data_IF_151571792243
#
_entry.id   IF_151571792243
#
_cell.length_a   1.000
_cell.length_b   1.000
_cell.length_c   1.000
_cell.angle_alpha   90.00
_cell.angle_beta   90.00
_cell.angle_gamma   90.00
#
_symmetry.space_group_name_H-M   'P 1'
#
loop_
_entity.id
_entity.type
_entity.pdbx_description
1 polymer ?
#
# COMPACT_ATOMS: atom_id res chain seq x y z
N UNK A 1 1.01 -26.57 -13.19
CA UNK A 1 -0.54 -26.01 -13.36
C UNK A 1 -1.14 -26.13 -11.89
N UNK A 2 -1.87 -25.41 -12.19
CA UNK A 2 -2.88 -25.34 -10.84
C UNK A 2 -3.81 -26.58 -10.74
N UNK A 3 -4.07 -27.03 -10.06
CA UNK A 3 -4.70 -28.62 -10.36
C UNK A 3 -6.53 -28.25 -10.65
N UNK A 4 -7.43 -27.48 -10.10
CA UNK A 4 -8.85 -27.20 -9.97
C UNK A 4 -9.52 -25.46 -10.23
N UNK A 5 -8.41 -24.95 -10.89
CA UNK A 5 -8.54 -24.08 -11.28
C UNK A 5 -9.19 -22.62 -10.64
N UNK A 6 -9.99 -22.84 -9.71
CA UNK A 6 -10.33 -22.05 -8.81
C UNK A 6 -9.82 -20.10 -8.29
N UNK A 7 -9.94 -19.69 -7.79
CA UNK A 7 -9.82 -18.39 -7.06
C UNK A 7 -10.46 -18.43 -5.68
N UNK A 8 -10.03 -18.02 -4.76
CA UNK A 8 -10.40 -17.68 -3.68
C UNK A 8 -9.56 -16.03 -2.99
N UNK A 9 -10.32 -15.50 -2.66
CA UNK A 9 -9.88 -14.24 -2.21
C UNK A 9 -9.59 -14.48 -0.39
N UNK A 10 -8.49 -14.51 -0.33
CA UNK A 10 -7.98 -14.67 1.49
C UNK A 10 -7.86 -13.72 2.08
N UNK A 11 -7.67 -12.34 1.61
CA UNK A 11 -7.58 -10.69 2.28
C UNK A 11 -7.98 -9.72 1.20
N UNK A 12 -8.60 -8.85 2.37
CA UNK A 12 -8.62 -7.56 1.36
C UNK A 12 -8.60 -6.36 2.46
N UNK A 13 -8.35 -5.26 1.87
CA UNK A 13 -8.17 -3.56 2.18
C UNK A 13 -8.44 -2.57 1.85
N UNK A 14 -9.24 -1.56 2.57
CA UNK A 14 -9.21 -0.31 2.04
C UNK A 14 -10.64 -0.15 1.84
N UNK A 15 -11.65 -1.22 1.47
CA UNK A 15 -13.30 -0.87 1.51
C UNK A 15 -13.75 -0.03 2.86
N UNK A 16 -13.34 -0.43 3.97
CA UNK A 16 -14.10 0.60 4.76
C UNK A 16 -13.33 2.05 5.03
N UNK A 17 -12.34 2.28 4.39
CA UNK A 17 -11.83 3.29 4.14
C UNK A 17 -12.31 4.96 3.57
N UNK A 18 -13.24 4.03 2.50
CA UNK A 18 -14.20 5.07 1.76
C UNK A 18 -13.34 5.66 0.60
N UNK A 19 -13.95 6.84 0.23
CA UNK A 19 -13.67 7.87 -0.71
C UNK A 19 -12.31 8.40 -0.60
N UNK A 20 -11.84 9.15 0.89
CA UNK A 20 -10.65 9.49 1.38
C UNK A 20 -9.03 8.73 1.08
N UNK A 21 -9.62 6.86 1.03
CA UNK A 21 -8.56 6.31 0.15
C UNK A 21 -8.74 5.99 -0.58
N UNK A 22 -9.71 6.31 -1.73
CA UNK A 22 -9.83 5.67 -3.01
C UNK A 22 -8.61 6.53 -4.17
N UNK A 23 -8.02 6.18 -5.19
CA UNK A 23 -7.11 6.32 -5.62
C UNK A 23 -7.58 5.90 -7.45
N UNK A 24 -7.96 6.42 -8.42
CA UNK A 24 -8.89 6.16 -9.19
C UNK A 24 -7.24 5.32 -10.34
N UNK A 25 -6.01 6.16 -10.07
CA UNK A 25 -5.00 5.45 -10.82
C UNK A 25 -3.90 5.58 -9.39
N UNK A 26 -2.78 5.01 -10.10
CA UNK A 26 -1.67 5.05 -9.51
C UNK A 26 -1.58 4.19 -7.72
N UNK A 27 -1.92 3.14 -7.68
CA UNK A 27 -1.90 2.79 -6.70
C UNK A 27 -0.97 1.03 -6.40
N UNK A 28 -0.69 0.62 -5.31
CA UNK A 28 0.46 -0.85 -5.05
C UNK A 28 -0.31 -1.80 -3.77
N UNK A 29 -0.16 -2.71 -4.00
CA UNK A 29 -0.32 -3.31 -2.77
C UNK A 29 0.72 -4.42 -2.90
N UNK A 30 1.89 -4.63 -1.67
CA UNK A 30 2.75 -5.46 -1.51
C UNK A 30 2.85 -6.33 -0.27
N UNK A 31 2.90 -7.93 -0.47
CA UNK A 31 3.17 -8.52 0.28
C UNK A 31 4.55 -8.73 1.19
N UNK A 32 4.62 -8.49 2.55
CA UNK A 32 6.42 -8.66 3.22
C UNK A 32 6.53 -9.68 4.08
N UNK A 33 7.19 -10.93 2.86
CA UNK A 33 7.73 -11.86 3.67
C UNK A 33 7.70 -12.15 5.07
N UNK A 34 8.43 -11.30 5.47
CA UNK A 34 9.24 -11.77 6.91
C UNK A 34 8.36 -11.28 8.16
N UNK A 35 7.39 -9.93 8.07
CA UNK A 35 6.37 -9.92 9.14
C UNK A 35 5.25 -10.12 8.64
N UNK A 36 4.78 -10.30 7.64
CA UNK A 36 3.44 -10.77 6.79
C UNK A 36 2.35 -9.37 6.96
N UNK A 37 3.21 -8.47 7.07
CA UNK A 37 2.45 -7.03 6.95
C UNK A 37 2.02 -6.81 5.53
N UNK A 38 1.44 -5.42 5.01
CA UNK A 38 1.05 -5.24 3.97
C UNK A 38 1.12 -3.97 3.38
N UNK A 39 2.52 -3.24 2.55
CA UNK A 39 2.51 -1.61 2.04
C UNK A 39 1.39 -1.74 0.92
N UNK A 40 0.16 -0.58 1.31
CA UNK A 40 -0.36 -0.36 0.41
C UNK A 40 0.10 1.25 -0.04
N UNK A 41 -0.04 1.59 -1.17
CA UNK A 41 0.20 2.65 -2.00
C UNK A 41 -1.19 3.40 -2.53
N UNK A 42 -1.45 4.47 -2.21
CA UNK A 42 -2.51 5.30 -2.84
C UNK A 42 -1.87 7.10 -3.44
N UNK A 43 -1.58 6.81 -4.19
CA UNK A 43 -0.91 7.62 -5.10
C UNK A 43 -1.37 9.01 -5.61
N UNK A 44 -2.75 8.52 -6.20
CA UNK A 44 -3.20 9.70 -6.56
C UNK A 44 -4.89 9.53 -5.67
N UNK A 45 -4.39 10.74 -4.48
CA UNK A 45 -5.63 11.11 -3.99
C UNK A 45 -6.03 12.71 -4.00
N UNK A 46 -7.01 12.94 -3.62
CA UNK A 46 -7.56 14.48 -3.66
C UNK A 46 -7.35 14.76 -4.82
N UNK A 47 -7.51 14.49 -5.92
CA UNK A 47 -7.50 14.98 -7.03
C UNK A 47 -5.41 15.24 -7.28
N UNK A 48 -4.71 14.50 -6.84
CA UNK A 48 -3.39 14.58 -7.27
C UNK A 48 -2.73 15.34 -6.30
N UNK A 49 -3.53 16.21 -5.25
CA UNK A 49 -3.00 17.21 -3.90
C UNK A 49 -2.37 16.08 -2.85
N UNK A 50 -2.47 14.50 -2.87
CA UNK A 50 -1.90 14.02 -1.89
C UNK A 50 -1.20 12.57 -2.37
N UNK A 51 -0.59 11.97 -1.62
CA UNK A 51 -0.62 10.53 -1.74
C UNK A 51 -0.54 10.18 0.11
N UNK A 52 -0.84 8.87 0.04
CA UNK A 52 -0.33 8.01 1.06
C UNK A 52 -0.15 7.06 1.50
N UNK A 53 1.18 5.98 1.96
CA UNK A 53 1.83 5.26 1.87
C UNK A 53 1.39 4.46 3.17
N UNK A 54 0.74 3.21 3.54
CA UNK A 54 0.06 2.81 4.46
C UNK A 54 0.37 1.26 4.43
N UNK A 55 1.25 1.02 6.37
CA UNK A 55 1.76 -0.16 6.29
C UNK A 55 0.37 -0.69 7.17
N UNK A 56 -0.02 -2.28 6.58
CA UNK A 56 -1.44 -3.01 7.88
C UNK A 56 -0.35 -4.08 7.98
N UNK A 57 -0.26 -4.51 9.37
CA UNK A 57 -0.83 -6.06 9.96
C UNK A 57 -1.53 -6.98 8.92
N UNK A 58 -1.26 -8.77 9.62
CA UNK A 58 -2.23 -9.40 8.59
C UNK A 58 -3.91 -9.29 8.69
N UNK A 59 -4.11 -8.60 10.10
CA UNK A 59 -5.55 -8.33 10.18
C UNK A 59 -6.10 -6.72 9.40
N UNK A 60 -5.03 -6.31 8.91
CA UNK A 60 -5.61 -4.35 8.67
C UNK A 60 -5.35 -3.57 9.25
N UNK A 61 -4.69 -3.78 10.66
CA UNK A 61 -4.45 -2.97 11.40
C UNK A 61 -3.25 -2.04 11.09
N UNK A 62 -3.39 -0.92 11.35
CA UNK A 62 -1.90 0.26 10.56
C UNK A 62 -1.31 0.17 11.45
N UNK A 63 0.21 -0.03 10.96
CA UNK A 63 1.45 0.10 11.75
C UNK A 63 2.53 0.89 11.51
N UNK A 64 2.14 1.80 10.25
CA UNK A 64 2.25 2.73 9.81
C UNK A 64 1.79 3.53 8.71
N UNK A 65 1.58 4.96 8.94
CA UNK A 65 1.28 5.65 7.93
C UNK A 65 1.53 6.91 7.37
N UNK A 66 2.03 7.30 6.56
CA UNK A 66 2.90 8.43 5.77
C UNK A 66 1.96 8.78 4.63
N UNK A 67 0.97 10.59 5.01
CA UNK A 67 0.77 11.31 4.75
C UNK A 67 1.86 12.36 3.46
N UNK A 68 1.75 12.21 2.11
CA UNK A 68 2.60 13.36 1.41
C UNK A 68 1.79 14.12 0.90
N UNK A 69 2.02 15.54 1.45
CA UNK A 69 0.91 16.62 0.53
C UNK A 69 2.25 18.09 0.21
N UNK A 70 1.68 18.77 0.01
CA UNK A 70 2.10 19.97 -0.80
C UNK A 70 3.54 20.34 -1.27
N UNK A 71 3.16 19.19 -2.30
CA UNK A 71 4.35 18.45 -3.44
C UNK A 71 4.11 19.53 -4.55
N UNK A 72 4.65 19.45 -5.80
CA UNK A 72 5.04 20.00 -6.90
C UNK A 72 3.27 19.17 -7.29
N UNK A 73 2.49 19.71 -8.43
CA UNK A 73 1.91 18.69 -8.89
C UNK A 73 2.63 17.97 -10.02
N UNK A 74 1.66 16.78 -10.22
CA UNK A 74 2.33 15.23 -10.78
C UNK A 74 3.61 14.77 -9.99
N UNK A 75 3.86 15.41 -8.91
CA UNK A 75 5.15 14.78 -7.54
C UNK A 75 3.93 13.57 -6.91
N UNK A 76 3.50 12.67 -7.43
CA UNK A 76 2.64 12.01 -6.86
C UNK A 76 3.30 10.73 -6.39
N UNK A 77 3.37 9.97 -5.35
CA UNK A 77 3.88 8.98 -4.99
C UNK A 77 3.21 7.53 -5.92
N UNK A 78 4.38 7.26 -6.94
CA UNK A 78 4.48 6.16 -8.12
C UNK A 78 3.85 4.38 -7.21
N UNK A 79 5.23 4.37 -6.26
CA UNK A 79 5.30 3.30 -5.86
C UNK A 79 5.83 3.56 -4.37
N UNK A 80 5.76 2.64 -3.80
CA UNK A 80 6.37 2.91 -2.46
C UNK A 80 6.73 1.28 -1.99
N UNK A 81 8.19 1.33 -1.02
CA UNK A 81 8.92 0.31 -1.17
C UNK A 81 9.94 0.76 0.43
N UNK A 82 9.47 -0.69 1.05
CA UNK A 82 10.38 -0.40 2.52
C UNK A 82 11.47 -1.38 2.10
N UNK A 83 12.60 -0.22 2.86
CA UNK A 83 13.92 -0.99 2.79
C UNK A 83 14.92 -0.78 4.42
N UNK A 84 15.34 -2.01 4.45
CA UNK A 84 15.82 -2.27 6.37
C UNK A 84 17.16 -0.76 5.52
N UNK A 85 17.06 -0.21 7.12
CA UNK A 85 18.06 0.58 7.11
C UNK A 85 19.52 0.24 7.52
N UNK A 86 19.83 -1.08 7.55
CA UNK A 86 21.57 -1.92 7.49
C UNK A 86 21.19 -2.80 6.75
N UNK A 87 22.67 -3.19 5.73
CA UNK A 87 22.19 -3.97 4.86
C UNK A 87 22.22 -5.63 5.44
N UNK A 88 22.68 -5.81 6.64
CA UNK A 88 22.76 -7.19 7.33
C UNK A 88 20.81 -8.10 7.44
N UNK A 89 20.10 -7.09 7.39
CA UNK A 89 18.63 -7.47 7.71
C UNK A 89 17.70 -7.66 6.27
N UNK A 90 17.38 -8.84 5.93
CA UNK A 90 16.98 -8.49 4.44
C UNK A 90 15.07 -8.88 4.98
N UNK A 91 14.47 -8.15 4.10
CA UNK A 91 12.81 -8.14 4.33
C UNK A 91 12.63 -9.22 3.50
#
# INVERSE_FOLDING_TARGET
>A
MKKNKTIEEVWSYGKERGEEYFTNIIGSARYMPTTGNRLVNFGYLAEGKESRIVEVDKNGKVVYELRLSDFPSSAWSYRAERFSLYSGNKE
#
